data_IF_945150827191
#
_entry.id   IF_945150827191
#
_cell.length_a   1.000
_cell.length_b   1.000
_cell.length_c   1.000
_cell.angle_alpha   90.00
_cell.angle_beta   90.00
_cell.angle_gamma   90.00
#
_symmetry.space_group_name_H-M   'P 1'
#
loop_
_entity.id
_entity.type
_entity.pdbx_description
1 polymer ?
#
# COMPACT_ATOMS: atom_id res chain seq x y z
N UNK A 1 -13.72 7.34 14.58
CA UNK A 1 -12.95 7.30 13.55
C UNK A 1 -13.13 6.62 12.42
N UNK A 2 -14.00 5.76 12.13
CA UNK A 2 -14.13 5.15 10.70
C UNK A 2 -14.89 5.72 9.92
N UNK A 3 -15.99 6.95 10.45
CA UNK A 3 -17.08 7.55 9.84
C UNK A 3 -16.10 8.89 9.39
N UNK A 4 -15.16 9.03 9.88
CA UNK A 4 -14.97 10.41 9.29
C UNK A 4 -13.59 10.06 8.01
N UNK A 5 -13.64 9.16 7.54
CA UNK A 5 -12.78 8.77 6.71
C UNK A 5 -14.12 8.42 5.37
N UNK A 6 -14.81 7.74 5.78
CA UNK A 6 -16.00 7.60 4.97
C UNK A 6 -16.59 9.00 4.17
N UNK A 7 -17.05 9.84 4.83
CA UNK A 7 -17.27 11.10 4.63
C UNK A 7 -16.46 11.60 4.15
N UNK A 8 -15.19 11.75 4.53
CA UNK A 8 -13.95 12.96 3.63
C UNK A 8 -13.74 11.65 1.95
N UNK A 9 -13.77 10.66 2.18
CA UNK A 9 -13.85 9.96 0.97
C UNK A 9 -14.82 10.33 0.01
N UNK A 10 -16.27 10.10 0.49
CA UNK A 10 -17.57 10.33 -0.44
C UNK A 10 -17.14 12.09 -0.59
N UNK A 11 -17.11 12.90 0.24
CA UNK A 11 -16.48 14.39 -0.46
C UNK A 11 -15.44 14.33 -1.65
N UNK A 12 -14.29 13.46 -1.42
CA UNK A 12 -13.10 13.68 -2.52
C UNK A 12 -13.66 12.43 -3.93
N UNK A 13 -14.63 11.94 -3.58
CA UNK A 13 -15.22 11.08 -4.71
C UNK A 13 -16.17 11.93 -5.53
N UNK A 14 -17.03 13.23 -4.83
CA UNK A 14 -17.75 14.39 -5.05
C UNK A 14 -17.78 14.05 -6.88
N UNK A 15 -16.66 14.27 -7.41
CA UNK A 15 -16.09 14.89 -8.51
C UNK A 15 -16.53 13.74 -9.59
N UNK A 16 -16.79 12.42 -9.24
CA UNK A 16 -16.73 11.40 -9.82
C UNK A 16 -15.57 10.71 -9.59
N UNK A 17 -15.88 9.31 -10.63
CA UNK A 17 -14.20 8.42 -10.81
C UNK A 17 -13.47 8.90 -12.28
N UNK A 18 -13.96 9.98 -13.44
CA UNK A 18 -13.32 10.07 -14.15
C UNK A 18 -12.79 11.62 -13.74
N UNK A 19 -13.07 12.18 -12.59
CA UNK A 19 -12.54 13.63 -11.71
C UNK A 19 -11.12 12.79 -11.45
N UNK A 20 -11.33 11.75 -10.53
CA UNK A 20 -10.29 11.42 -9.89
C UNK A 20 -9.51 10.44 -10.64
N UNK A 21 -10.11 9.59 -12.23
CA UNK A 21 -8.60 9.24 -12.42
C UNK A 21 -7.95 10.83 -13.60
N UNK A 22 -8.47 11.49 -13.70
CA UNK A 22 -7.63 12.57 -14.33
C UNK A 22 -6.66 13.11 -13.11
N UNK A 23 -7.23 13.46 -11.60
CA UNK A 23 -5.98 13.87 -10.38
C UNK A 23 -4.84 12.85 -10.76
N UNK A 24 -5.56 11.54 -10.33
CA UNK A 24 -4.58 10.54 -10.14
C UNK A 24 -3.36 10.05 -11.51
N UNK A 25 -3.55 10.66 -12.57
CA UNK A 25 -3.02 10.71 -14.11
C UNK A 25 -1.86 12.66 -13.81
N UNK A 26 -2.68 13.63 -13.23
CA UNK A 26 -1.46 14.65 -12.99
C UNK A 26 -0.81 14.28 -11.56
N UNK A 27 -1.34 13.78 -11.12
CA UNK A 27 -0.21 13.67 -9.77
C UNK A 27 0.81 12.58 -9.81
N UNK A 28 0.74 11.20 -10.66
CA UNK A 28 1.42 10.41 -11.15
C UNK A 28 2.57 11.44 -12.13
N UNK A 29 2.24 12.31 -13.03
CA UNK A 29 2.93 12.63 -14.28
C UNK A 29 3.90 13.93 -13.58
N UNK A 30 3.41 14.43 -12.33
CA UNK A 30 4.60 15.17 -11.28
C UNK A 30 5.19 14.42 -11.02
N UNK A 31 4.72 13.07 -9.88
CA UNK A 31 5.59 12.77 -8.39
C UNK A 31 6.72 12.27 -10.10
N UNK A 32 6.35 11.42 -11.32
CA UNK A 32 7.57 10.24 -12.20
C UNK A 32 8.27 11.49 -12.78
N UNK A 33 8.45 13.19 -12.95
CA UNK A 33 9.34 13.78 -12.82
C UNK A 33 9.91 14.16 -11.35
N UNK A 34 9.63 14.68 -10.73
CA UNK A 34 10.57 14.93 -9.41
C UNK A 34 11.12 14.11 -8.66
N UNK A 35 10.44 12.93 -8.53
CA UNK A 35 11.06 12.07 -7.73
C UNK A 35 12.52 11.35 -7.84
N UNK A 36 12.80 11.21 -9.33
CA UNK A 36 14.30 10.68 -9.41
C UNK A 36 15.22 11.70 -8.72
N UNK A 37 15.24 12.93 -8.82
CA UNK A 37 15.85 13.97 -8.18
C UNK A 37 15.98 14.26 -7.04
N UNK A 38 15.04 13.69 -6.39
CA UNK A 38 15.13 13.96 -4.63
C UNK A 38 15.98 13.37 -3.77
N UNK A 39 16.48 13.50 -3.27
CA UNK A 39 17.28 12.31 -1.96
C UNK A 39 16.33 11.73 -1.08
N UNK A 40 16.98 10.64 -1.04
CA UNK A 40 15.88 9.48 -0.16
C UNK A 40 15.86 9.33 0.94
N UNK A 41 16.90 9.80 1.51
CA UNK A 41 16.91 10.52 2.90
C UNK A 41 15.88 11.65 3.26
N UNK A 42 15.05 12.78 2.44
CA UNK A 42 14.42 13.84 2.92
C UNK A 42 13.58 13.58 3.63
N UNK A 43 13.41 14.57 4.78
CA UNK A 43 12.23 14.36 5.90
C UNK A 43 10.83 14.35 4.90
N UNK A 44 9.72 13.73 5.03
CA UNK A 44 8.54 13.80 4.54
C UNK A 44 7.35 13.86 5.30
N UNK A 45 6.67 14.41 5.82
CA UNK A 45 5.73 14.43 6.86
C UNK A 45 4.65 13.52 5.99
N UNK A 46 4.39 12.93 7.20
CA UNK A 46 3.21 11.42 6.99
C UNK A 46 2.40 11.43 8.09
N UNK A 47 1.06 12.13 7.84
CA UNK A 47 0.29 12.45 8.93
C UNK A 47 1.26 12.63 10.21
N UNK A 48 1.16 12.18 11.51
CA UNK A 48 1.56 12.92 12.70
C UNK A 48 3.38 12.38 13.12
N UNK A 49 3.73 11.38 11.59
CA UNK A 49 5.02 10.88 11.58
C UNK A 49 6.01 11.98 10.65
N UNK A 50 7.22 11.55 10.87
CA UNK A 50 8.30 11.95 10.13
C UNK A 50 9.03 11.14 9.01
N UNK A 51 8.69 10.97 8.08
CA UNK A 51 9.72 9.56 7.51
C UNK A 51 10.90 9.85 6.45
N UNK A 52 11.76 9.54 6.21
CA UNK A 52 12.88 9.64 4.86
C UNK A 52 11.70 9.02 3.98
N UNK A 53 12.38 10.10 2.48
CA UNK A 53 11.48 10.04 1.53
C UNK A 53 11.38 8.55 1.01
N UNK A 54 12.80 7.54 0.89
CA UNK A 54 12.44 5.94 0.86
C UNK A 54 11.21 5.41 1.61
N UNK A 55 11.16 5.35 3.01
CA UNK A 55 10.56 4.51 3.98
C UNK A 55 8.52 5.27 3.62
N UNK A 56 8.98 6.57 3.43
CA UNK A 56 7.46 7.12 2.85
C UNK A 56 7.09 6.59 1.67
N UNK A 57 7.91 7.04 0.79
CA UNK A 57 7.81 5.83 -0.43
C UNK A 57 7.36 4.31 -0.80
N UNK A 58 7.72 3.53 0.22
CA UNK A 58 7.57 2.22 0.77
C UNK A 58 6.04 2.05 1.03
N UNK A 59 6.01 3.16 2.08
CA UNK A 59 4.38 3.03 2.59
C UNK A 59 3.17 3.44 1.55
N UNK A 60 3.57 4.20 0.14
CA UNK A 60 2.75 4.34 -0.26
C UNK A 60 2.40 3.36 -1.51
N UNK A 61 3.80 2.47 -1.68
CA UNK A 61 3.88 1.45 -2.65
C UNK A 61 2.89 0.24 -1.92
N UNK A 62 3.28 0.19 -0.67
CA UNK A 62 1.93 -0.66 0.25
C UNK A 62 0.41 -0.40 -0.52
N UNK A 63 0.31 0.61 -0.11
CA UNK A 63 -1.22 1.08 -0.28
C UNK A 63 -1.35 0.60 -1.87
N UNK A 64 -0.87 1.10 -2.37
CA UNK A 64 -0.50 1.14 -3.95
C UNK A 64 -1.07 -0.43 -4.34
N UNK A 65 -0.37 -1.54 -4.23
CA UNK A 65 -0.50 -2.94 -4.60
C UNK A 65 -1.59 -3.47 -3.58
N UNK A 66 -1.64 -3.33 -2.37
CA UNK A 66 -2.80 -3.82 -1.64
C UNK A 66 -4.30 -3.19 -1.85
N UNK A 67 -4.43 -1.82 -2.22
CA UNK A 67 -5.70 -1.41 -2.98
C UNK A 67 -6.11 -1.50 -4.73
N UNK A 68 -4.80 -2.33 -5.43
CA UNK A 68 -4.91 -1.99 -7.02
C UNK A 68 -5.88 -3.48 -6.63
N UNK A 69 -5.75 -4.44 -5.83
CA UNK A 69 -6.38 -5.83 -5.99
C UNK A 69 -7.76 -5.44 -5.40
N UNK A 70 -7.66 -4.76 -4.31
CA UNK A 70 -9.63 -4.09 -3.65
C UNK A 70 -9.83 -3.84 -5.14
N UNK A 71 -9.66 -2.55 -5.24
CA UNK A 71 -10.49 -2.17 -6.91
C UNK A 71 -10.80 -2.83 -8.23
N UNK A 72 -9.98 -3.83 -8.02
CA UNK A 72 -10.04 -5.17 -9.44
C UNK A 72 -11.58 -6.35 -8.74
N UNK A 73 -11.19 -6.30 -7.54
CA UNK A 73 -12.22 -7.36 -7.13
C UNK A 73 -13.58 -7.24 -6.75
N UNK A 74 -13.65 -5.34 -6.57
CA UNK A 74 -14.59 -4.62 -6.51
C UNK A 74 -15.64 -4.49 -7.88
N UNK A 75 -14.98 -4.41 -8.76
CA UNK A 75 -15.02 -4.32 -10.29
C UNK A 75 -15.87 -5.91 -10.91
N UNK A 76 -15.25 -7.26 -10.08
CA UNK A 76 -15.13 -8.11 -10.36
C UNK A 76 -14.53 -8.10 -11.64
N UNK A 77 -12.93 -7.48 -12.13
CA UNK A 77 -11.94 -7.65 -12.84
C UNK A 77 -10.60 -8.57 -12.51
N UNK A 78 -9.73 -8.92 -13.74
CA UNK A 78 -8.97 -9.49 -12.94
C UNK A 78 -7.71 -8.21 -12.46
N UNK A 79 -7.03 -9.12 -11.20
CA UNK A 79 -5.58 -7.84 -10.65
C UNK A 79 -4.62 -7.06 -11.30
N UNK A 80 -4.54 -6.12 -12.16
CA UNK A 80 -3.15 -5.82 -13.15
C UNK A 80 -2.02 -6.54 -12.22
N UNK A 81 -0.78 -6.89 -13.21
CA UNK A 81 0.33 -6.88 -12.78
C UNK A 81 1.17 -6.06 -12.05
N UNK A 82 1.44 -6.15 -11.57
CA UNK A 82 2.34 -5.67 -10.77
C UNK A 82 4.24 -5.62 -10.93
N UNK A 83 4.71 -4.83 -10.71
CA UNK A 83 6.26 -4.88 -11.52
C UNK A 83 7.14 -5.73 -10.28
N UNK A 84 7.98 -6.97 -10.73
CA UNK A 84 8.57 -7.90 -9.58
C UNK A 84 9.38 -6.71 -8.54
N UNK A 85 9.88 -5.50 -8.79
CA UNK A 85 10.58 -5.03 -7.65
C UNK A 85 9.59 -4.28 -6.75
N UNK A 86 8.42 -4.01 -7.46
CA UNK A 86 7.38 -3.59 -6.72
C UNK A 86 7.09 -4.64 -5.56
N UNK A 87 6.30 -5.83 -6.22
CA UNK A 87 5.92 -6.67 -5.35
C UNK A 87 6.73 -7.02 -4.24
N UNK A 88 8.35 -7.59 -4.74
CA UNK A 88 9.45 -7.83 -3.58
C UNK A 88 9.83 -6.88 -2.59
N UNK A 89 9.85 -5.86 -3.02
CA UNK A 89 9.51 -4.87 -2.08
C UNK A 89 8.14 -5.07 -1.07
N UNK A 90 7.09 -4.89 -1.62
CA UNK A 90 6.07 -4.77 -0.56
C UNK A 90 5.50 -6.25 0.37
N UNK A 91 5.89 -7.60 -0.55
CA UNK A 91 6.08 -8.42 -0.24
C UNK A 91 7.27 -8.66 1.57
N UNK A 92 8.03 -8.40 1.01
CA UNK A 92 9.38 -8.36 2.35
C UNK A 92 8.86 -6.74 3.16
N UNK A 93 8.30 -6.18 2.92
CA UNK A 93 7.32 -5.66 4.56
C UNK A 93 6.65 -5.72 4.86
N UNK A 94 5.63 -6.67 4.33
CA UNK A 94 4.56 -7.11 4.85
C UNK A 94 4.97 -8.07 5.37
N UNK A 95 5.76 -9.19 5.28
CA UNK A 95 5.95 -10.29 5.98
C UNK A 95 7.13 -9.68 7.18
N UNK A 96 7.84 -8.52 7.47
CA UNK A 96 8.45 -8.22 8.24
C UNK A 96 7.33 -7.51 9.62
N UNK A 97 6.24 -6.46 8.94
CA UNK A 97 5.06 -6.24 9.28
C UNK A 97 4.67 -7.49 10.39
N UNK A 98 4.56 -8.49 9.96
CA UNK A 98 4.01 -10.18 9.95
C UNK A 98 4.79 -10.53 11.63
N UNK A 99 6.11 -10.77 11.17
CA UNK A 99 7.16 -11.37 11.79
C UNK A 99 6.99 -10.52 13.23
N UNK A 100 6.79 -8.68 13.14
CA UNK A 100 7.24 -7.88 14.43
C UNK A 100 5.37 -7.77 15.36
N UNK A 101 4.29 -8.67 14.57
CA UNK A 101 3.21 -8.70 15.45
C UNK A 101 3.01 -10.15 15.80
N UNK A 102 2.87 -10.86 15.15
CA UNK A 102 2.66 -12.46 15.33
C UNK A 102 3.74 -13.54 15.79
N UNK A 103 5.28 -13.03 15.41
CA UNK A 103 6.82 -13.24 15.99
C UNK A 103 6.97 -14.68 14.51
N UNK A 104 8.45 -15.13 14.43
CA UNK A 104 9.11 -15.46 13.05
C UNK A 104 8.24 -17.06 13.02
N UNK A 105 8.44 -17.72 14.22
CA UNK A 105 8.16 -18.96 13.89
C UNK A 105 6.53 -19.58 13.75
N UNK A 106 5.33 -18.37 14.32
CA UNK A 106 3.78 -18.44 13.62
C UNK A 106 3.78 -18.22 12.04
N UNK A 107 4.47 -16.91 11.68
CA UNK A 107 4.51 -16.82 10.18
C UNK A 107 5.47 -18.11 9.07
N UNK A 108 6.02 -18.71 9.45
CA UNK A 108 6.88 -19.54 8.91
C UNK A 108 5.86 -20.90 8.73
N UNK A 109 5.54 -21.17 9.77
CA UNK A 109 4.28 -22.08 9.82
C UNK A 109 2.85 -21.85 8.29
N UNK A 110 2.32 -20.62 8.77
CA UNK A 110 1.45 -20.48 7.69
C UNK A 110 2.05 -20.30 6.55
N UNK A 111 3.01 -19.85 6.28
CA UNK A 111 3.87 -19.54 4.76
C UNK A 111 4.13 -20.89 4.26
N UNK A 112 4.54 -21.85 5.16
CA UNK A 112 5.20 -23.23 4.69
C UNK A 112 4.39 -24.77 4.35
N UNK A 113 3.27 -24.52 5.05
CA UNK A 113 2.93 -25.31 6.05
C UNK A 113 1.26 -25.15 6.30
N UNK A 114 0.57 -25.06 5.46
CA UNK A 114 -1.20 -25.20 6.02
C UNK A 114 -1.41 -26.03 7.19
N UNK A 115 -1.36 -27.11 7.36
CA UNK A 115 -1.34 -27.72 8.33
C UNK A 115 -0.66 -27.34 9.59
N UNK A 116 0.27 -27.23 9.55
CA UNK A 116 0.72 -25.93 10.98
C UNK A 116 0.62 -24.33 10.82
N UNK A 117 -0.59 -24.39 10.66
CA UNK A 117 -0.99 -22.84 10.20
C UNK A 117 -1.84 -22.97 11.73
N UNK A 118 -2.03 -21.72 12.42
CA UNK A 118 -2.53 -22.30 13.77
C UNK A 118 -3.67 -21.06 13.77
N UNK A 119 -3.64 -19.95 13.32
CA UNK A 119 -4.69 -19.04 12.83
C UNK A 119 -3.80 -18.25 11.64
N UNK A 120 -5.01 -17.58 10.78
CA UNK A 120 -4.69 -16.12 9.71
C UNK A 120 -3.90 -15.42 9.70
N UNK A 121 -3.02 -15.18 8.88
CA UNK A 121 -2.09 -14.17 9.51
C UNK A 121 -2.66 -12.65 8.94
N UNK A 122 -3.02 -11.74 9.19
CA UNK A 122 -2.86 -10.07 8.49
C UNK A 122 -1.77 -9.44 8.93
N UNK A 123 -1.75 -8.31 8.53
CA UNK A 123 -1.22 -7.19 9.21
C UNK A 123 -2.29 -5.60 8.63
N UNK A 124 -3.10 -6.00 8.38
CA UNK A 124 -3.83 -4.90 8.27
C UNK A 124 -5.23 -5.15 9.53
#
# INVERSE_FOLDING_TARGET
>A
MPRRIREVSEQEAAGGSAALAKEFDAARARLAKQLPAMPLDRPVSVFAHVLPLDQCLLTRLVELVVHLDDVAVSLETPTPSVPAEAADAVTTCLTRIAVARHGFLPVIRTLARRERAIDPITVF
#
